data_IF_925233289604
#
_entry.id   IF_925233289604
#
_cell.length_a   1.000
_cell.length_b   1.000
_cell.length_c   1.000
_cell.angle_alpha   90.00
_cell.angle_beta   90.00
_cell.angle_gamma   90.00
#
_symmetry.space_group_name_H-M   'P 1'
#
loop_
_entity.id
_entity.type
_entity.pdbx_description
1 polymer ?
#
# COMPACT_ATOMS: atom_id res chain seq x y z
N UNK A 1 11.41 -1.08 -5.43
CA UNK A 1 10.11 -1.65 -5.24
C UNK A 1 8.74 -0.37 -5.87
N UNK A 2 8.18 -1.03 -6.75
CA UNK A 2 7.44 0.00 -7.47
C UNK A 2 5.87 0.07 -5.97
N UNK A 3 6.16 0.84 -5.39
CA UNK A 3 5.17 0.77 -4.56
C UNK A 3 4.40 1.54 -4.93
N UNK A 4 3.27 1.01 -5.76
CA UNK A 4 1.80 1.04 -6.09
C UNK A 4 0.62 0.61 -4.92
N UNK A 5 1.84 0.03 -3.74
CA UNK A 5 1.36 -0.07 -2.37
C UNK A 5 1.28 1.20 -2.19
N UNK A 6 0.58 1.86 -2.35
CA UNK A 6 0.05 3.15 -1.63
C UNK A 6 -1.42 2.52 -0.74
N UNK A 7 -1.50 1.20 -1.07
CA UNK A 7 -2.77 0.52 -0.02
C UNK A 7 -2.63 -0.80 0.54
N UNK A 8 -1.40 -1.45 0.21
CA UNK A 8 -1.01 -2.58 0.90
C UNK A 8 -0.75 -1.88 2.45
N UNK A 9 -0.26 -0.90 2.27
CA UNK A 9 -0.37 0.39 3.39
C UNK A 9 -1.88 0.59 4.61
N UNK A 10 -2.59 0.09 3.81
CA UNK A 10 -3.89 -0.20 4.72
C UNK A 10 -3.34 -1.57 5.45
N UNK A 11 -3.01 -2.71 5.06
CA UNK A 11 -2.52 -3.92 5.47
C UNK A 11 -1.37 -3.38 6.41
N UNK A 12 -0.10 -2.50 5.57
CA UNK A 12 1.07 -2.21 6.49
C UNK A 12 1.36 -1.35 7.83
N UNK A 13 0.38 0.19 7.32
CA UNK A 13 -0.02 0.47 8.69
C UNK A 13 -0.57 -0.43 10.26
N UNK A 14 -0.98 -1.29 9.60
CA UNK A 14 -1.73 -2.71 9.99
C UNK A 14 -0.54 -3.40 10.87
N UNK A 15 0.77 -3.67 9.55
CA UNK A 15 1.95 -4.22 11.02
C UNK A 15 3.17 -3.51 10.58
N UNK A 16 3.46 -3.20 12.03
CA UNK A 16 4.36 -1.77 12.67
C UNK A 16 5.04 -2.14 12.08
N UNK A 17 6.03 -0.73 11.74
CA UNK A 17 7.46 -0.72 11.69
C UNK A 17 8.29 -1.98 11.36
N UNK A 18 8.44 -1.68 9.61
CA UNK A 18 8.98 -2.55 9.27
C UNK A 18 11.33 -1.82 8.33
N UNK A 19 11.95 -2.21 9.43
CA UNK A 19 13.38 -1.76 9.17
C UNK A 19 13.97 -2.85 7.45
N UNK A 20 13.92 -2.35 6.35
CA UNK A 20 14.27 -3.46 5.29
C UNK A 20 15.84 -3.21 5.63
N UNK A 21 16.74 -3.56 6.27
CA UNK A 21 17.67 -3.84 5.99
C UNK A 21 18.51 -5.20 5.56
N UNK A 22 18.80 -5.64 4.50
CA UNK A 22 20.08 -6.31 4.13
C UNK A 22 19.58 -6.56 2.14
N UNK A 23 20.85 -6.17 1.85
CA UNK A 23 20.93 -6.34 -0.17
C UNK A 23 22.34 -7.26 0.02
N UNK A 24 21.46 -8.40 -0.09
CA UNK A 24 22.31 -9.27 -0.97
C UNK A 24 20.89 -10.20 -2.34
N UNK A 25 21.56 -9.66 -3.13
CA UNK A 25 20.36 -10.05 -4.44
C UNK A 25 21.23 -11.54 -5.08
N UNK A 26 20.26 -12.45 -5.27
CA UNK A 26 20.63 -13.42 -5.87
C UNK A 26 20.07 -13.50 -7.55
N UNK A 27 20.84 -13.08 -8.49
CA UNK A 27 20.08 -12.43 -9.70
C UNK A 27 20.09 -13.98 -10.37
N UNK A 28 18.96 -13.82 -11.19
CA UNK A 28 18.48 -14.16 -12.47
C UNK A 28 18.39 -13.17 -13.57
N UNK A 29 19.29 -13.25 -14.12
CA UNK A 29 19.27 -12.44 -15.65
C UNK A 29 17.81 -12.51 -16.62
N UNK A 30 17.02 -11.42 -16.65
CA UNK A 30 16.47 -11.70 -17.54
C UNK A 30 16.53 -9.88 -18.24
N UNK A 31 16.38 -9.44 -19.73
CA UNK A 31 17.10 -8.16 -20.08
C UNK A 31 16.12 -7.23 -19.33
N UNK A 32 16.43 -6.50 -18.54
CA UNK A 32 15.81 -5.42 -17.92
C UNK A 32 15.46 -3.55 -18.64
N UNK A 33 14.14 -3.86 -19.15
CA UNK A 33 13.75 -3.02 -19.85
C UNK A 33 13.47 -1.72 -19.20
N UNK A 34 13.95 -0.27 -19.39
CA UNK A 34 14.07 0.77 -18.32
C UNK A 34 12.62 0.74 -17.93
N UNK A 35 12.30 0.63 -16.86
CA UNK A 35 10.71 0.66 -16.32
C UNK A 35 10.45 1.94 -16.41
N UNK A 36 9.07 2.81 -16.35
CA UNK A 36 8.28 3.95 -16.32
C UNK A 36 7.96 4.48 -14.98
N UNK A 37 7.47 5.30 -14.67
CA UNK A 37 7.09 5.99 -13.38
C UNK A 37 5.74 6.46 -13.64
N UNK A 38 4.99 6.20 -12.23
CA UNK A 38 3.68 6.98 -12.05
C UNK A 38 3.73 8.34 -12.60
N UNK A 39 2.84 9.45 -12.79
CA UNK A 39 2.84 10.44 -12.65
C UNK A 39 2.97 10.94 -11.25
N UNK A 40 4.15 12.10 -11.07
CA UNK A 40 4.69 12.77 -9.74
C UNK A 40 3.37 13.06 -8.75
N UNK A 41 2.36 13.57 -9.42
CA UNK A 41 0.95 13.69 -8.43
C UNK A 41 -0.09 13.59 -9.32
N UNK A 42 -1.02 12.54 -8.35
CA UNK A 42 -2.36 12.17 -8.92
C UNK A 42 -3.61 11.47 -7.83
N UNK A 43 -4.45 11.71 -8.24
CA UNK A 43 -5.37 11.20 -7.47
C UNK A 43 -6.17 10.42 -8.23
N UNK A 44 -7.08 9.49 -7.58
CA UNK A 44 -7.87 7.58 -7.77
C UNK A 44 -8.39 7.31 -7.23
N UNK A 45 -8.58 6.31 -7.36
CA UNK A 45 -9.43 5.32 -6.10
C UNK A 45 -8.36 3.91 -6.89
N UNK A 46 -8.64 2.69 -5.53
CA UNK A 46 -8.29 1.68 -5.57
C UNK A 46 -9.45 0.55 -4.97
N UNK A 47 -9.99 -0.13 -5.95
CA UNK A 47 -10.08 -1.34 -5.19
C UNK A 47 -9.30 -2.48 -4.71
N UNK A 48 -10.06 -2.84 -3.39
CA UNK A 48 -8.91 -4.13 -3.33
C UNK A 48 -9.80 -5.01 -2.62
N UNK A 49 -9.35 -6.29 -3.17
CA UNK A 49 -9.93 -8.14 -2.72
C UNK A 49 -8.70 -8.01 -2.03
N UNK A 50 -8.52 -8.64 -0.40
CA UNK A 50 -7.40 -9.44 -0.13
C UNK A 50 -7.75 -10.52 0.64
N UNK A 51 -7.15 -11.63 0.99
CA UNK A 51 -6.85 -12.81 1.76
C UNK A 51 -5.46 -12.90 2.91
N UNK A 52 -5.52 -13.61 3.52
CA UNK A 52 -4.63 -13.86 4.55
C UNK A 52 -4.89 -15.12 5.29
N UNK A 53 -3.99 -15.70 5.72
CA UNK A 53 -4.30 -17.19 6.52
C UNK A 53 -2.74 -17.15 7.08
N UNK A 54 -2.81 -17.98 8.41
CA UNK A 54 -1.67 -18.14 9.61
C UNK A 54 -2.70 -19.31 10.31
N UNK A 55 -1.80 -20.39 10.02
CA UNK A 55 -2.54 -21.62 11.04
C UNK A 55 -4.10 -21.70 11.15
N UNK A 56 -4.30 -21.39 12.13
CA UNK A 56 -5.79 -21.72 12.18
C UNK A 56 -6.98 -20.19 12.63
N UNK A 57 -6.03 -19.22 11.37
CA UNK A 57 -6.89 -17.95 11.17
C UNK A 57 -6.61 -18.00 9.70
N UNK A 58 -8.10 -17.39 9.05
CA UNK A 58 -8.03 -17.11 8.10
C UNK A 58 -8.57 -15.87 7.96
N UNK A 59 -8.83 -14.75 6.74
CA UNK A 59 -9.92 -14.10 6.79
C UNK A 59 -9.43 -13.22 5.40
N UNK A 60 -10.68 -12.17 4.87
CA UNK A 60 -10.87 -11.98 3.55
C UNK A 60 -11.15 -10.19 3.90
N UNK A 61 -10.56 -9.58 3.37
CA UNK A 61 -10.61 -8.13 3.17
C UNK A 61 -11.11 -7.70 1.85
N UNK A 62 -12.18 -6.73 1.63
CA UNK A 62 -12.92 -6.03 1.00
C UNK A 62 -12.96 -4.58 0.87
N UNK A 63 -12.40 -3.51 0.11
CA UNK A 63 -12.62 -2.99 0.46
C UNK A 63 -12.20 -1.86 -0.63
N UNK A 64 -12.19 0.19 -0.93
CA UNK A 64 -12.12 0.88 -1.63
C UNK A 64 -12.12 2.15 -0.88
N UNK A 65 -10.59 2.31 -1.66
CA UNK A 65 -9.87 3.77 -0.92
C UNK A 65 -9.64 4.86 -2.26
N UNK A 66 -10.00 6.02 -1.58
CA UNK A 66 -9.00 7.22 -2.42
C UNK A 66 -7.80 7.20 -1.94
N UNK A 67 -7.34 7.68 -3.09
CA UNK A 67 -5.38 8.09 -3.13
C UNK A 67 -5.43 9.11 -3.62
N UNK A 68 -4.86 10.25 -2.63
CA UNK A 68 -3.73 10.91 -3.01
C UNK A 68 -2.66 11.24 -3.01
N UNK A 69 -1.75 10.73 -4.22
CA UNK A 69 -0.28 10.74 -4.29
C UNK A 69 0.44 12.17 -4.89
N UNK A 70 1.44 12.22 -3.75
CA UNK A 70 1.75 13.62 -3.65
C UNK A 70 3.58 13.52 -3.50
N UNK A 71 4.50 13.25 -4.59
CA UNK A 71 5.94 12.90 -4.80
C UNK A 71 6.64 14.12 -5.06
N UNK A 72 6.28 15.29 -5.24
CA UNK A 72 6.33 16.41 -5.04
C UNK A 72 7.08 16.75 -3.84
N UNK A 73 6.25 16.61 -2.89
CA UNK A 73 5.91 16.85 -1.49
C UNK A 73 6.16 15.73 -0.45
N UNK A 74 6.81 14.74 -1.33
CA UNK A 74 6.75 13.07 -0.68
C UNK A 74 5.81 13.00 0.40
N UNK A 75 4.47 12.83 -0.12
CA UNK A 75 3.14 12.31 0.48
C UNK A 75 2.02 11.87 0.28
N UNK A 76 1.51 11.58 0.48
CA UNK A 76 0.49 10.29 0.84
C UNK A 76 -0.93 10.03 1.50
N UNK A 77 -2.23 10.38 1.14
CA UNK A 77 -3.28 10.75 1.93
C UNK A 77 -4.24 9.09 1.17
N UNK A 78 -4.72 8.46 2.13
CA UNK A 78 -5.61 7.34 1.70
C UNK A 78 -6.90 7.23 2.81
N UNK A 79 -8.16 7.37 1.88
CA UNK A 79 -9.37 7.11 2.80
C UNK A 79 -10.15 5.96 2.16
N UNK A 80 -9.79 4.86 3.41
CA UNK A 80 -10.44 3.53 3.06
C UNK A 80 -11.37 2.98 3.68
N UNK A 81 -12.53 2.79 2.70
CA UNK A 81 -13.38 1.73 3.39
C UNK A 81 -13.37 0.18 3.41
N UNK A 82 -13.06 -0.16 4.20
CA UNK A 82 -13.09 -1.73 4.15
C UNK A 82 -13.76 -2.62 4.96
N UNK A 83 -14.04 -3.93 4.45
CA UNK A 83 -14.98 -4.84 5.19
C UNK A 83 -13.87 -5.81 5.53
N UNK A 84 -14.32 -6.57 6.65
CA UNK A 84 -13.74 -7.38 7.51
C UNK A 84 -14.47 -8.20 8.25
N UNK A 85 -14.55 -9.50 8.12
CA UNK A 85 -15.26 -10.30 8.83
C UNK A 85 -16.73 -10.17 8.68
N UNK A 86 -17.21 -9.29 7.65
CA UNK A 86 -18.62 -8.68 7.90
C UNK A 86 -18.79 -7.39 8.77
N UNK A 87 -17.61 -6.83 9.09
CA UNK A 87 -17.64 -5.85 9.83
C UNK A 87 -17.06 -4.61 9.14
N UNK A 88 -17.33 -3.35 8.92
CA UNK A 88 -17.17 -1.76 8.07
C UNK A 88 -15.90 -1.11 9.06
N UNK A 89 -14.47 -0.73 8.51
CA UNK A 89 -14.10 0.26 8.55
C UNK A 89 -13.69 0.78 8.19
N UNK A 90 -13.64 2.50 8.37
CA UNK A 90 -12.96 3.48 7.87
C UNK A 90 -12.26 4.36 8.08
N UNK A 91 -11.48 4.27 7.73
CA UNK A 91 -9.74 5.25 7.96
C UNK A 91 -9.29 6.06 7.08
N UNK A 92 -8.84 7.10 7.69
CA UNK A 92 -7.93 7.85 6.91
C UNK A 92 -6.67 8.14 7.57
N UNK A 93 -5.68 7.39 6.21
CA UNK A 93 -3.79 7.58 6.50
C UNK A 93 -3.27 8.44 5.71
N UNK A 94 -2.70 9.00 6.33
CA UNK A 94 -1.55 10.13 6.06
C UNK A 94 0.05 9.79 6.35
N UNK A 95 0.78 9.80 5.04
CA UNK A 95 1.78 9.64 5.50
C UNK A 95 2.30 10.83 4.70
N UNK A 96 3.84 11.00 5.72
CA UNK A 96 4.20 12.56 5.46
C UNK A 96 5.74 12.17 5.91
N UNK A 97 6.66 12.33 4.36
CA UNK A 97 7.83 11.41 5.14
C UNK A 97 8.88 12.48 5.08
N UNK A 98 8.07 13.58 4.53
CA UNK A 98 9.28 14.68 4.88
C UNK A 98 9.69 14.82 6.21
N UNK A 99 8.83 15.28 6.64
CA UNK A 99 8.19 15.34 8.79
C UNK A 99 8.60 13.51 9.04
N UNK A 100 8.74 12.34 8.89
CA UNK A 100 8.65 11.30 9.21
C UNK A 100 7.38 11.17 10.02
N UNK A 101 6.34 11.06 9.69
CA UNK A 101 4.76 11.10 10.18
C UNK A 101 4.04 10.31 9.97
N UNK A 102 3.46 9.27 10.44
CA UNK A 102 2.47 8.80 9.38
C UNK A 102 1.10 8.53 10.43
N UNK A 103 -0.38 9.55 9.96
CA UNK A 103 -1.04 9.54 11.21
C UNK A 103 -2.04 8.74 10.27
N UNK A 104 -3.08 8.11 11.73
CA UNK A 104 -4.04 6.62 11.12
C UNK A 104 -5.53 7.39 12.07
N UNK A 105 -6.34 7.92 11.25
CA UNK A 105 -7.29 8.42 11.61
C UNK A 105 -8.73 7.76 11.44
N UNK A 106 -8.95 7.32 12.59
CA UNK A 106 -10.51 6.86 12.70
C UNK A 106 -11.63 7.96 12.10
N UNK A 107 -12.62 7.35 10.64
CA UNK A 107 -13.38 8.16 10.42
C UNK A 107 -14.68 8.29 11.17
N UNK A 108 -14.58 6.96 11.86
CA UNK A 108 -15.98 6.80 13.04
C UNK A 108 -16.19 7.16 14.38
N UNK A 109 -14.68 7.04 15.22
CA UNK A 109 -14.84 7.28 16.40
C UNK A 109 -13.73 8.26 16.78
N UNK A 110 -13.84 9.19 16.08
CA UNK A 110 -12.98 10.82 16.32
C UNK A 110 -11.55 10.55 16.92
N UNK A 111 -11.04 9.48 16.91
CA UNK A 111 -9.45 9.42 17.31
C UNK A 111 -8.36 9.31 15.93
N UNK A 112 -7.59 9.57 17.08
CA UNK A 112 -6.19 9.76 15.80
C UNK A 112 -4.89 9.00 16.46
N UNK A 113 -3.97 8.17 16.16
CA UNK A 113 -2.63 7.90 16.32
C UNK A 113 -1.54 8.25 15.28
N UNK A 114 -0.30 8.99 15.52
CA UNK A 114 0.67 9.53 15.44
C UNK A 114 1.76 8.20 15.39
N UNK A 115 2.19 7.87 14.08
CA UNK A 115 3.80 7.00 14.10
C UNK A 115 4.64 7.74 13.66
N UNK A 116 5.78 7.84 13.70
CA UNK A 116 7.18 7.54 13.38
C UNK A 116 7.62 7.12 12.63
N UNK A 117 8.28 7.46 11.22
CA UNK A 117 8.71 6.61 10.38
C UNK A 117 10.06 7.16 10.18
N UNK A 118 11.26 6.24 9.79
CA UNK A 118 12.41 6.08 9.69
C UNK A 118 12.67 6.21 7.76
N UNK A 119 11.20 5.82 7.15
CA UNK A 119 11.52 5.34 5.53
C UNK A 119 11.49 6.78 4.73
N UNK A 120 12.47 6.85 3.67
CA UNK A 120 12.20 7.60 2.98
C UNK A 120 11.12 7.08 1.84
N UNK A 121 10.92 8.54 0.96
CA UNK A 121 9.93 8.49 0.40
C UNK A 121 10.70 7.67 -1.07
N UNK A 122 9.70 6.92 -1.63
CA UNK A 122 9.88 6.20 -2.77
C UNK A 122 9.20 6.46 -3.89
N UNK A 123 9.30 7.69 -4.89
CA UNK A 123 8.52 7.45 -6.27
C UNK A 123 7.74 5.68 -6.82
N UNK A 124 6.73 5.88 -6.86
CA UNK A 124 6.04 5.15 -7.70
C UNK A 124 6.64 4.41 -9.20
N UNK A 125 8.01 3.83 -8.98
CA UNK A 125 8.22 3.74 -10.39
C UNK A 125 8.75 1.88 -10.74
N UNK A 126 8.90 1.50 -12.00
CA UNK A 126 9.11 -0.10 -12.16
C UNK A 126 10.67 -0.23 -11.59
N UNK A 127 10.22 -0.91 -10.81
CA UNK A 127 11.85 -1.42 -10.34
C UNK A 127 12.92 -2.27 -10.98
N UNK A 128 14.29 -1.52 -10.79
CA UNK A 128 14.76 -1.94 -12.03
C UNK A 128 15.08 -3.68 -12.09
N UNK A 129 14.48 -4.43 -11.24
CA UNK A 129 14.48 -5.94 -11.04
C UNK A 129 13.17 -6.08 -11.59
N UNK A 130 12.60 -5.77 -11.93
CA UNK A 130 11.19 -6.23 -12.36
C UNK A 130 11.35 -6.58 -14.17
N UNK A 131 11.00 -8.02 -14.38
CA UNK A 131 10.26 -8.69 -15.99
C UNK A 131 9.24 -7.96 -16.14
N UNK A 132 9.66 -7.48 -17.37
CA UNK A 132 8.93 -7.22 -18.67
C UNK A 132 7.74 -8.46 -19.16
N UNK A 133 6.45 -9.50 -18.49
CA UNK A 133 5.99 -10.24 -18.87
C UNK A 133 5.61 -9.82 -20.05
N UNK A 134 4.72 -8.73 -20.85
CA UNK A 134 3.71 -8.89 -21.90
C UNK A 134 3.40 -7.31 -21.92
N UNK A 135 2.89 -7.33 -23.29
CA UNK A 135 1.94 -6.53 -23.78
C UNK A 135 0.51 -6.73 -23.80
N UNK A 136 -0.41 -5.52 -23.79
CA UNK A 136 -1.86 -6.42 -24.09
C UNK A 136 -2.41 -5.14 -23.90
N UNK A 137 -4.01 -5.12 -24.51
CA UNK A 137 -4.81 -3.85 -24.24
C UNK A 137 -6.67 -4.74 -23.94
N UNK A 138 -6.78 -3.86 -22.92
CA UNK A 138 -8.18 -3.70 -22.50
C UNK A 138 -9.19 -2.79 -23.26
N UNK A 139 -10.22 -3.46 -23.73
CA UNK A 139 -11.73 -2.92 -24.34
C UNK A 139 -11.28 -3.46 -25.57
N UNK A 140 -12.29 -2.71 -26.88
CA UNK A 140 -12.43 -3.65 -28.05
C UNK A 140 -13.25 -2.35 -28.96
N UNK A 141 -12.49 -3.20 -30.66
CA UNK A 141 -12.64 -1.60 -30.98
C UNK A 141 -11.55 -0.82 -31.37
N UNK A 142 -12.07 0.29 -31.37
CA UNK A 142 -11.77 1.72 -31.45
C UNK A 142 -10.67 2.01 -29.90
N UNK A 143 -11.55 1.77 -29.02
CA UNK A 143 -11.40 2.02 -27.65
C UNK A 143 -10.68 1.02 -26.56
N UNK A 144 -9.31 0.88 -27.42
CA UNK A 144 -8.18 -0.04 -26.45
C UNK A 144 -7.42 0.55 -25.25
N UNK A 145 -6.85 0.35 -24.20
CA UNK A 145 -6.22 0.66 -23.48
C UNK A 145 -4.84 -0.33 -23.37
N UNK A 146 -3.94 0.03 -24.02
CA UNK A 146 -2.59 -0.47 -24.42
C UNK A 146 -1.86 -0.82 -22.90
N UNK A 147 -1.35 -1.43 -22.58
CA UNK A 147 -1.09 -1.81 -21.06
C UNK A 147 0.45 -2.75 -20.85
N UNK A 148 1.30 -2.81 -20.36
CA UNK A 148 2.99 -3.67 -19.92
C UNK A 148 2.42 -4.24 -18.58
N UNK A 149 2.62 -5.38 -18.32
CA UNK A 149 2.34 -6.37 -17.46
C UNK A 149 4.17 -6.24 -16.77
N UNK A 150 4.15 -6.44 -15.65
CA UNK A 150 5.35 -6.63 -15.19
C UNK A 150 5.27 -7.64 -14.27
N UNK A 151 6.27 -8.36 -13.89
CA UNK A 151 6.52 -9.40 -12.28
C UNK A 151 7.75 -8.34 -11.64
N UNK A 152 8.21 -8.74 -10.37
CA UNK A 152 8.26 -8.26 -9.46
C UNK A 152 8.57 -9.28 -8.33
N UNK A 153 9.64 -9.85 -7.59
CA UNK A 153 10.10 -10.59 -6.43
C UNK A 153 10.83 -10.10 -5.76
N UNK A 154 10.53 -10.06 -4.36
CA UNK A 154 11.36 -9.10 -3.18
C UNK A 154 11.81 -10.46 -2.27
N UNK A 155 12.78 -11.13 -2.29
CA UNK A 155 13.01 -12.19 -0.97
C UNK A 155 13.94 -11.58 -0.12
N UNK A 156 13.62 -11.91 1.15
CA UNK A 156 14.18 -11.54 2.14
C UNK A 156 13.90 -13.58 3.34
N UNK A 157 15.50 -13.01 4.33
CA UNK A 157 15.37 -14.21 5.15
C UNK A 157 13.77 -15.16 5.71
N UNK A 158 12.90 -13.87 6.09
CA UNK A 158 11.64 -14.48 6.25
C UNK A 158 10.34 -14.44 5.79
N UNK A 159 10.86 -13.35 4.34
CA UNK A 159 10.02 -13.02 3.75
C UNK A 159 9.63 -13.35 2.17
N UNK A 160 8.75 -13.52 1.60
CA UNK A 160 8.51 -13.31 0.23
C UNK A 160 7.82 -12.84 0.09
N UNK A 161 8.21 -11.53 -1.42
CA UNK A 161 6.40 -11.10 -1.83
C UNK A 161 6.98 -10.90 -3.39
N UNK A 162 5.65 -11.29 -3.61
CA UNK A 162 5.60 -11.57 -5.52
C UNK A 162 4.55 -10.35 -5.66
N UNK A 163 4.88 -9.53 -7.16
CA UNK A 163 3.88 -8.75 -7.63
C UNK A 163 3.94 -8.72 -8.95
N UNK A 164 2.71 -8.94 -9.59
CA UNK A 164 2.38 -8.94 -10.84
C UNK A 164 1.12 -7.25 -11.09
N UNK A 165 1.95 -6.68 -11.63
CA UNK A 165 1.17 -5.28 -12.10
C UNK A 165 1.65 -4.51 -13.13
N UNK A 166 0.21 -3.97 -13.53
CA UNK A 166 0.07 -3.26 -14.82
C UNK A 166 -0.21 -1.82 -15.29
N UNK A 167 0.55 -1.46 -16.33
CA UNK A 167 0.72 -0.04 -16.70
C UNK A 167 0.51 0.19 -17.72
N UNK A 168 -0.31 1.35 -18.06
CA UNK A 168 -0.77 1.81 -19.49
C UNK A 168 0.62 2.10 -19.96
N UNK A 169 0.82 2.07 -20.99
CA UNK A 169 1.97 1.88 -22.01
C UNK A 169 2.35 3.61 -22.22
N UNK A 170 1.27 4.53 -22.15
CA UNK A 170 1.08 5.73 -22.34
C UNK A 170 0.68 6.26 -21.16
N UNK A 171 1.67 7.47 -20.85
CA UNK A 171 1.63 7.93 -19.15
C UNK A 171 1.70 6.56 -18.15
N UNK A 172 2.17 5.64 -17.89
CA UNK A 172 2.52 4.96 -16.86
C UNK A 172 1.66 4.85 -15.97
N UNK A 173 0.26 4.86 -15.73
CA UNK A 173 -0.83 4.76 -15.18
C UNK A 173 -0.94 3.42 -14.39
N UNK A 174 -1.20 3.15 -13.18
CA UNK A 174 -1.38 2.18 -12.75
C UNK A 174 -2.91 1.35 -13.15
N UNK A 175 -3.28 -0.31 -13.33
CA UNK A 175 -4.80 -0.19 -13.63
C UNK A 175 -4.61 -1.31 -12.85
N UNK A 176 -4.01 -2.58 -12.84
CA UNK A 176 -4.30 -3.46 -12.03
C UNK A 176 -2.79 -3.47 -10.96
N UNK A 177 -2.95 -4.15 -10.04
CA UNK A 177 -1.62 -5.18 -9.34
C UNK A 177 -2.15 -6.37 -8.04
N UNK A 178 -1.17 -7.44 -8.27
CA UNK A 178 -1.64 -8.66 -7.84
C UNK A 178 -0.50 -8.60 -6.99
N UNK A 179 -0.66 -8.92 -5.42
CA UNK A 179 0.75 -8.72 -5.00
C UNK A 179 0.45 -10.29 -3.66
N UNK A 180 1.63 -10.95 -3.88
CA UNK A 180 1.32 -12.21 -3.24
C UNK A 180 2.08 -12.56 -2.29
N UNK A 181 2.39 -13.19 -1.39
CA UNK A 181 3.49 -14.34 -0.07
C UNK A 181 3.17 -14.42 0.70
N UNK A 182 4.76 -14.26 1.62
CA UNK A 182 4.43 -14.57 3.11
C UNK A 182 5.51 -13.91 3.67
N UNK A 183 4.32 -13.33 4.73
CA UNK A 183 5.81 -12.38 5.83
C UNK A 183 5.17 -12.82 6.98
N UNK A 184 6.74 -12.62 7.58
CA UNK A 184 6.82 -13.24 9.48
C UNK A 184 5.64 -14.49 9.38
N UNK A 185 5.51 -15.36 8.53
CA UNK A 185 4.66 -16.76 8.93
C UNK A 185 3.23 -16.21 8.27
N UNK A 186 2.41 -15.39 8.03
CA UNK A 186 1.82 -15.12 7.01
C UNK A 186 1.07 -15.44 5.82
N UNK A 187 0.54 -15.96 4.70
CA UNK A 187 0.31 -15.86 4.02
C UNK A 187 -1.09 -15.00 3.27
N UNK A 188 -0.35 -14.52 2.53
CA UNK A 188 -1.65 -13.62 2.01
C UNK A 188 -1.50 -13.27 0.39
N UNK A 189 -2.54 -12.57 -0.55
CA UNK A 189 -2.62 -12.37 -1.41
C UNK A 189 -3.69 -10.99 -1.29
N UNK A 190 -3.40 -9.87 -2.38
CA UNK A 190 -4.23 -8.75 -2.11
C UNK A 190 -4.69 -8.34 -3.78
N UNK A 191 -5.26 -8.44 -4.58
CA UNK A 191 -5.51 -7.47 -5.64
C UNK A 191 -6.30 -6.57 -5.48
N UNK A 192 -5.77 -5.42 -6.10
CA UNK A 192 -5.89 -4.28 -6.52
C UNK A 192 -6.05 -3.58 -7.91
N UNK A 193 -7.14 -3.35 -8.10
CA UNK A 193 -7.73 -2.48 -9.19
C UNK A 193 -7.85 -0.79 -9.38
N UNK A 194 -7.21 0.19 -9.85
CA UNK A 194 -7.11 1.51 -10.21
C UNK A 194 -7.85 2.04 -10.99
N UNK A 195 -9.16 2.75 -10.62
CA UNK A 195 -9.86 3.71 -11.26
C UNK A 195 -9.85 5.17 -10.85
N UNK A 196 -10.34 5.79 -12.40
CA UNK A 196 -10.64 7.41 -11.98
C UNK A 196 -9.33 8.18 -11.30
N UNK A 197 -8.15 7.60 -12.06
CA UNK A 197 -7.16 8.18 -11.99
C UNK A 197 -6.96 9.75 -13.10
N UNK A 198 -7.02 10.39 -12.32
CA UNK A 198 -6.63 12.14 -12.65
C UNK A 198 -5.25 12.64 -11.94
N UNK A 199 -4.89 13.17 -13.32
CA UNK A 199 -3.19 14.37 -12.70
C UNK A 199 -3.48 15.21 -11.54
N UNK A 200 -2.38 15.72 -10.51
CA UNK A 200 -2.18 16.42 -10.02
C UNK A 200 -2.89 16.17 -8.88
N UNK A 201 -3.29 17.53 -7.79
CA UNK A 201 -4.33 16.85 -6.77
C UNK A 201 -5.41 17.89 -6.60
N UNK A 202 -6.65 17.76 -6.55
CA UNK A 202 -7.20 18.72 -6.34
C UNK A 202 -7.89 19.24 -5.14
N UNK A 203 -7.38 19.02 -3.73
CA UNK A 203 -7.49 19.53 -2.65
C UNK A 203 -6.28 19.20 -2.02
N UNK A 204 -5.39 20.02 -1.69
CA UNK A 204 -4.11 20.01 -0.89
C UNK A 204 -4.37 19.57 0.54
N UNK A 205 -5.74 19.70 1.17
CA UNK A 205 -6.05 19.61 2.32
C UNK A 205 -6.37 18.45 2.67
N UNK A 206 -6.22 17.46 1.76
CA UNK A 206 -6.34 15.86 2.05
C UNK A 206 -4.61 15.51 2.93
N UNK A 207 -4.04 16.37 2.90
CA UNK A 207 -2.61 15.77 3.83
C UNK A 207 -2.76 16.11 4.72
N UNK A 208 -3.50 17.06 4.93
CA UNK A 208 -3.70 18.09 6.85
C UNK A 208 -3.89 17.27 7.81
N UNK A 209 -3.65 16.39 8.74
CA UNK A 209 -4.23 15.64 9.76
C UNK A 209 -5.10 16.34 10.23
N UNK A 210 -6.18 16.28 11.34
CA UNK A 210 -7.12 17.15 12.06
C UNK A 210 -6.54 17.01 13.30
N UNK A 211 -6.66 18.45 14.24
CA UNK A 211 -6.20 18.74 14.94
C UNK A 211 -6.40 17.60 16.55
N UNK A 212 -7.09 16.58 16.21
CA UNK A 212 -7.33 15.66 16.98
C UNK A 212 -5.95 14.49 16.90
N UNK A 213 -5.12 14.68 15.94
CA UNK A 213 -4.28 14.22 15.65
C UNK A 213 -2.64 14.92 16.92
N UNK A 214 -2.83 16.28 16.82
CA UNK A 214 -2.03 17.34 17.83
C UNK A 214 -2.01 16.56 19.12
N UNK A 215 -3.12 15.78 19.63
CA UNK A 215 -2.90 15.61 21.10
C UNK A 215 -1.76 14.49 21.14
N UNK A 216 -1.18 14.49 22.14
CA UNK A 216 -0.26 13.84 22.71
C UNK A 216 -1.35 12.44 23.36
N UNK A 217 -2.01 11.73 22.66
CA UNK A 217 -2.51 10.77 23.35
C UNK A 217 -1.10 10.10 24.18
N UNK A 218 -0.23 10.42 25.20
CA UNK A 218 0.33 9.71 25.83
C UNK A 218 -0.10 8.32 26.15
N UNK A 219 -0.53 7.53 25.72
CA UNK A 219 -0.16 5.68 25.70
C UNK A 219 -1.60 5.42 26.77
N UNK A 220 -2.71 6.15 27.14
CA UNK A 220 -3.66 5.89 27.82
C UNK A 220 -5.14 6.39 27.34
N UNK A 221 -5.14 6.35 26.13
CA UNK A 221 -6.46 6.13 25.31
C UNK A 221 -7.43 4.89 26.41
N UNK A 222 -8.43 4.81 25.56
CA UNK A 222 -9.42 3.58 26.87
C UNK A 222 -8.23 2.35 26.21
N UNK A 223 -8.62 1.53 26.55
CA UNK A 223 -7.38 0.45 26.84
C UNK A 223 -8.30 -0.51 25.16
N UNK A 224 -6.52 -0.22 24.47
CA UNK A 224 -7.32 -0.96 23.06
C UNK A 224 -7.57 -2.49 23.15
N UNK A 225 -8.53 -3.28 23.92
CA UNK A 225 -8.80 -4.50 23.91
C UNK A 225 -10.12 -4.72 22.68
N UNK A 226 -10.34 -3.48 21.86
CA UNK A 226 -10.73 -4.09 20.42
C UNK A 226 -10.19 -3.51 19.52
N UNK A 227 -8.64 -3.38 19.35
CA UNK A 227 -8.11 -3.65 17.80
C UNK A 227 -6.46 -3.77 18.26
N UNK A 228 -6.03 -4.17 19.52
CA UNK A 228 -5.12 -5.12 19.26
C UNK A 228 -4.91 -6.45 18.34
N UNK A 229 -5.73 -6.76 18.44
CA UNK A 229 -6.33 -8.18 17.84
C UNK A 229 -6.03 -8.24 16.46
N UNK A 230 -6.14 -7.91 15.73
CA UNK A 230 -6.57 -7.82 14.10
C UNK A 230 -5.16 -7.73 13.43
N UNK A 231 -3.92 -7.02 14.19
CA UNK A 231 -2.28 -7.36 13.70
C UNK A 231 -1.60 -7.89 14.75
N UNK A 232 -2.09 -7.05 15.74
CA UNK A 232 -0.09 -7.61 16.74
C UNK A 232 -0.23 -8.34 17.44
N UNK A 233 -1.71 -9.12 18.06
CA UNK A 233 -1.58 -10.16 18.91
C UNK A 233 -1.40 -11.67 18.54
N UNK A 234 -1.05 -11.46 17.43
CA UNK A 234 -0.19 -12.85 17.34
C UNK A 234 1.25 -12.72 17.43
N UNK A 235 1.45 -11.53 17.17
CA UNK A 235 2.88 -11.02 17.26
C UNK A 235 3.92 -10.52 19.00
N UNK A 236 2.77 -11.06 19.91
CA UNK A 236 3.58 -11.24 21.33
C UNK A 236 4.34 -12.27 21.64
N UNK A 237 5.21 -12.54 20.20
CA UNK A 237 6.51 -13.72 20.18
C UNK A 237 7.40 -13.12 19.74
N UNK A 238 7.41 -12.35 19.39
CA UNK A 238 8.65 -11.23 18.79
C UNK A 238 8.93 -10.19 20.07
N UNK A 239 10.06 -10.83 20.97
CA UNK A 239 10.92 -10.36 21.84
C UNK A 239 12.00 -9.47 20.50
N UNK A 240 12.30 -8.51 21.04
CA UNK A 240 13.02 -7.74 20.63
C UNK A 240 12.42 -6.24 19.59
#
# INVERSE_FOLDING_TARGET
MLKLVVISACLVAVLGQYKFNDESELQMEYPTVAGCCTPDQWEGYQGIIGGYARFIKKGAVYGYTKVSYDAKNERIAAVANMTRDGKNHAIRVIEDYQNGKIYIISLKKNWCKTLTTKRSFKKACVPKSAVKIGEFYQGTGLRKLTQVAYYYEHKSFFNVVRSTFDLTKKGCIPTNEVISGRVKGVNFMDVVGFSDITAGIKDPAVFNPPESCNKTESDSGPNFELHEHMLYREFRYFGL
#
